data_IF_992991810271
#
_entry.id   IF_992991810271
#
_cell.length_a   1.000
_cell.length_b   1.000
_cell.length_c   1.000
_cell.angle_alpha   90.00
_cell.angle_beta   90.00
_cell.angle_gamma   90.00
#
_symmetry.space_group_name_H-M   'P 1'
#
loop_
_entity.id
_entity.type
_entity.pdbx_description
1 polymer ?
#
# COMPACT_ATOMS: atom_id res chain seq x y z
N UNK A 1 11.38 2.58 -11.24
CA UNK A 1 10.57 3.10 -10.21
C UNK A 1 9.28 2.68 -10.38
N UNK A 2 8.36 2.29 -9.64
CA UNK A 2 7.34 1.96 -9.60
C UNK A 2 6.59 3.20 -9.71
N UNK A 3 5.82 3.44 -10.45
CA UNK A 3 5.13 5.09 -9.77
C UNK A 3 3.68 4.98 -9.58
N UNK A 4 2.84 5.51 -8.82
CA UNK A 4 1.22 5.08 -8.55
C UNK A 4 0.72 4.92 -9.66
N UNK A 5 0.93 5.54 -10.61
CA UNK A 5 0.26 5.34 -12.08
C UNK A 5 0.57 3.89 -12.44
N UNK A 6 1.64 3.75 -12.29
CA UNK A 6 1.90 2.37 -13.03
C UNK A 6 1.10 0.92 -11.90
N UNK A 7 1.06 1.23 -10.62
CA UNK A 7 0.56 0.18 -9.48
C UNK A 7 -1.07 0.58 -10.11
N UNK A 8 -1.62 1.83 -10.31
CA UNK A 8 -3.04 1.62 -10.48
C UNK A 8 -3.56 1.07 -11.81
N UNK A 9 -2.73 1.33 -13.01
CA UNK A 9 -3.28 1.06 -14.27
C UNK A 9 -3.07 -0.49 -14.48
N UNK A 10 -2.04 -1.63 -13.54
CA UNK A 10 -1.73 -2.62 -13.68
C UNK A 10 -2.43 -3.60 -12.51
N UNK A 11 -3.08 -3.22 -11.70
CA UNK A 11 -4.32 -3.78 -10.90
C UNK A 11 -5.57 -4.51 -11.62
N UNK A 12 -5.54 -5.59 -11.37
CA UNK A 12 -5.96 -6.60 -11.96
C UNK A 12 -7.69 -6.55 -11.64
N UNK A 13 -8.09 -6.03 -10.71
CA UNK A 13 -9.65 -5.63 -9.96
C UNK A 13 -9.85 -4.10 -10.54
N UNK A 14 -11.37 -4.34 -10.73
CA UNK A 14 -12.41 -2.68 -10.68
C UNK A 14 -12.14 -2.06 -9.56
N UNK A 15 -11.47 -1.34 -9.55
CA UNK A 15 -11.18 -0.55 -8.13
C UNK A 15 -12.17 1.26 -8.60
N UNK A 16 -12.82 1.32 -7.58
CA UNK A 16 -13.74 2.70 -7.54
C UNK A 16 -13.07 3.60 -8.01
N UNK A 17 -13.44 4.70 -8.66
CA UNK A 17 -12.47 6.17 -8.82
C UNK A 17 -12.77 6.39 -7.66
N UNK A 18 -12.96 6.68 -6.61
CA UNK A 18 -12.65 7.16 -5.46
C UNK A 18 -11.42 6.69 -4.29
N UNK A 19 -11.25 5.21 -4.56
CA UNK A 19 -10.48 5.09 -3.93
C UNK A 19 -8.91 5.05 -5.03
N UNK A 20 -9.17 5.23 -6.54
CA UNK A 20 -8.02 5.76 -6.69
C UNK A 20 -7.66 7.28 -6.78
N UNK A 21 -8.60 7.80 -6.70
CA UNK A 21 -8.26 9.35 -6.29
C UNK A 21 -7.88 9.11 -5.02
N UNK A 22 -7.84 8.61 -3.92
CA UNK A 22 -7.56 8.54 -2.94
C UNK A 22 -6.01 8.07 -2.83
N UNK A 23 -5.57 7.15 -4.00
CA UNK A 23 -4.55 6.54 -3.52
C UNK A 23 -3.20 7.96 -4.51
N UNK A 24 -3.61 8.22 -5.25
CA UNK A 24 -3.04 9.43 -6.07
C UNK A 24 -2.77 10.35 -4.80
N UNK A 25 -3.68 10.80 -4.07
CA UNK A 25 -3.65 11.87 -2.60
C UNK A 25 -2.88 11.45 -1.56
N UNK A 26 -2.42 10.31 -1.48
CA UNK A 26 -1.71 9.52 -0.65
C UNK A 26 0.19 9.68 -1.26
N UNK A 27 -0.08 9.30 -2.14
CA UNK A 27 1.16 9.41 -3.20
C UNK A 27 1.55 10.71 -2.81
N UNK A 28 1.02 11.50 -3.66
CA UNK A 28 1.38 13.14 -3.62
C UNK A 28 1.43 13.78 -1.83
N UNK A 29 0.77 13.12 -1.40
CA UNK A 29 1.13 13.41 0.44
C UNK A 29 2.58 12.73 0.50
N UNK A 30 2.80 11.70 0.55
CA UNK A 30 3.84 11.09 0.45
C UNK A 30 5.67 11.86 0.04
N UNK A 31 4.98 12.40 -1.47
CA UNK A 31 6.24 13.57 -2.03
C UNK A 31 5.96 14.72 -1.61
N UNK A 32 5.57 14.81 -1.25
CA UNK A 32 5.48 16.09 -0.05
C UNK A 32 6.28 16.14 1.52
N UNK A 33 6.60 14.97 1.45
CA UNK A 33 7.43 14.16 3.14
C UNK A 33 6.60 14.15 3.99
N UNK A 34 5.28 14.14 4.06
CA UNK A 34 3.90 13.96 4.57
C UNK A 34 4.06 12.43 5.29
N UNK A 35 4.51 12.21 6.78
CA UNK A 35 4.67 10.96 7.47
C UNK A 35 3.74 10.22 7.14
N UNK A 36 3.78 9.05 6.60
CA UNK A 36 2.84 7.53 6.70
C UNK A 36 1.64 7.55 7.60
N UNK A 37 2.35 7.81 9.03
CA UNK A 37 1.77 8.09 9.88
C UNK A 37 0.39 8.82 10.35
N UNK A 38 0.55 10.02 9.87
CA UNK A 38 -0.43 11.08 9.82
C UNK A 38 -1.42 10.88 8.66
N UNK A 39 -0.93 10.14 7.29
CA UNK A 39 -1.54 9.67 6.22
C UNK A 39 -2.71 8.53 6.77
N UNK A 40 -2.46 7.86 8.08
CA UNK A 40 -3.03 6.48 8.64
C UNK A 40 -3.19 5.68 7.61
N UNK A 41 -1.66 5.71 7.34
CA UNK A 41 -0.54 4.00 7.30
C UNK A 41 -0.47 3.51 8.46
N UNK A 42 -0.11 2.12 8.26
CA UNK A 42 0.17 1.49 9.56
C UNK A 42 1.46 0.67 9.31
N UNK A 43 2.50 0.41 9.48
CA UNK A 43 3.28 -0.84 9.28
C UNK A 43 2.83 -2.51 9.30
N UNK A 44 3.65 -2.73 8.76
CA UNK A 44 2.65 -4.43 8.54
C UNK A 44 4.16 -5.07 9.49
N UNK A 45 3.64 -5.17 10.37
CA UNK A 45 4.34 -6.30 11.61
C UNK A 45 5.38 -7.88 10.87
N UNK A 46 5.43 -8.27 9.70
CA UNK A 46 5.36 -9.50 9.33
C UNK A 46 6.79 -9.35 8.30
N UNK A 47 6.83 -7.82 7.47
CA UNK A 47 7.19 -7.50 6.48
C UNK A 47 7.94 -5.92 7.26
N UNK A 48 9.04 -6.17 7.09
CA UNK A 48 10.31 -5.35 7.43
C UNK A 48 10.11 -4.05 6.75
N UNK A 49 9.76 -2.56 6.81
CA UNK A 49 9.48 -1.55 5.74
C UNK A 49 8.40 -1.89 4.95
N UNK A 50 7.60 -2.71 5.14
CA UNK A 50 6.12 -2.79 4.30
C UNK A 50 5.33 -1.90 4.97
N UNK A 51 4.68 -0.82 4.44
CA UNK A 51 3.75 0.17 5.33
C UNK A 51 2.38 -0.21 4.23
N UNK A 52 1.10 0.23 5.14
CA UNK A 52 -0.12 -0.24 4.65
C UNK A 52 -0.98 0.98 4.64
N UNK A 53 -1.83 1.71 3.59
CA UNK A 53 -3.20 2.62 3.84
C UNK A 53 -4.18 1.65 4.04
N UNK A 54 -5.33 2.20 3.71
CA UNK A 54 -6.77 1.84 3.92
C UNK A 54 -7.12 2.60 2.78
N UNK A 55 -7.97 2.15 1.73
CA UNK A 55 -8.58 2.66 0.62
C UNK A 55 -10.12 2.12 0.70
N UNK A 56 -11.05 2.54 1.79
CA UNK A 56 -11.88 1.62 2.27
C UNK A 56 -12.23 0.26 2.43
N UNK A 57 -13.33 -0.07 2.59
CA UNK A 57 -13.92 -1.34 3.40
C UNK A 57 -12.53 -2.92 2.46
N UNK A 58 -12.65 -2.73 1.02
CA UNK A 58 -11.83 -3.94 0.46
C UNK A 58 -10.47 -3.37 0.03
N UNK A 59 -10.05 -2.39 0.27
CA UNK A 59 -8.78 -2.44 -1.13
C UNK A 59 -7.60 -1.26 0.09
N UNK A 60 -6.50 -2.08 0.19
CA UNK A 60 -5.15 -1.96 0.40
C UNK A 60 -3.48 -1.51 -0.21
N UNK A 61 -3.57 -0.13 0.17
CA UNK A 61 -2.06 0.58 -1.28
C UNK A 61 -1.26 0.09 0.26
N UNK A 62 -0.25 -0.49 -0.71
CA UNK A 62 1.38 -1.29 0.27
C UNK A 62 2.12 0.08 -0.01
N UNK A 63 3.21 0.35 0.45
CA UNK A 63 4.21 1.51 0.05
C UNK A 63 5.42 0.47 0.61
N UNK A 64 6.63 0.77 0.41
CA UNK A 64 8.01 0.32 1.33
C UNK A 64 8.96 1.58 1.38
N UNK A 65 9.08 1.41 2.69
CA UNK A 65 10.05 2.46 3.38
C UNK A 65 11.30 2.01 3.09
N UNK A 66 12.17 3.38 2.78
CA UNK A 66 13.54 3.06 2.42
C UNK A 66 14.19 4.33 2.88
N UNK A 67 15.26 4.38 2.74
CA UNK A 67 16.41 5.47 3.15
C UNK A 67 16.08 6.68 2.35
N UNK A 68 15.93 6.75 1.44
CA UNK A 68 15.53 7.83 0.33
C UNK A 68 13.65 7.93 0.41
N UNK A 69 12.27 7.52 1.48
CA UNK A 69 11.72 7.88 1.68
C UNK A 69 10.69 6.25 0.89
N UNK A 70 9.84 6.88 0.38
CA UNK A 70 8.39 5.75 -0.02
C UNK A 70 8.25 5.50 -1.27
N UNK A 71 8.04 3.98 -1.49
CA UNK A 71 7.89 3.31 -2.83
C UNK A 71 6.89 2.79 -2.84
N UNK A 72 5.89 3.39 -3.73
CA UNK A 72 4.44 2.52 -4.26
C UNK A 72 5.02 0.94 -4.83
N UNK A 73 4.02 -0.04 -4.08
CA UNK A 73 4.47 -1.39 -4.05
C UNK A 73 3.64 -2.32 -4.48
N UNK A 74 2.06 -2.04 -4.17
CA UNK A 74 1.08 -2.55 -4.88
C UNK A 74 -0.31 -2.19 -4.31
N UNK A 75 -1.63 -2.12 -5.06
CA UNK A 75 -2.67 -1.84 -4.32
C UNK A 75 -3.80 -3.74 -4.66
N UNK A 76 -3.79 -4.16 -3.59
CA UNK A 76 -4.21 -5.18 -3.47
C UNK A 76 -5.81 -5.19 -2.92
N UNK A 77 -6.21 -5.95 -2.72
CA UNK A 77 -7.67 -6.37 -2.08
C UNK A 77 -7.53 -6.90 -0.45
N UNK A 78 -8.61 -6.47 0.46
CA UNK A 78 -7.94 -7.19 1.89
C UNK A 78 -7.83 -8.64 1.88
N UNK A 79 -8.77 -9.48 0.91
CA UNK A 79 -7.99 -10.96 0.77
C UNK A 79 -7.15 -11.35 0.44
N UNK A 80 -7.01 -10.84 -0.24
CA UNK A 80 -5.56 -11.19 -0.96
C UNK A 80 -4.23 -10.29 -0.13
N UNK A 81 -4.56 -9.66 0.74
CA UNK A 81 -3.59 -9.01 1.51
C UNK A 81 -3.64 -9.96 2.49
N UNK A 82 -4.63 -10.20 3.60
CA UNK A 82 -4.49 -11.68 4.35
C UNK A 82 -4.09 -12.73 4.65
N UNK A 83 -4.75 -13.40 3.07
CA UNK A 83 -3.96 -14.15 2.69
C UNK A 83 -2.36 -14.36 2.20
N UNK A 84 -1.71 -13.50 1.74
CA UNK A 84 0.07 -12.87 1.90
C UNK A 84 0.25 -13.02 3.25
N UNK A 85 -0.31 -12.41 4.13
CA UNK A 85 0.26 -12.22 5.40
C UNK A 85 -0.22 -13.61 6.46
N UNK A 86 -1.18 -14.20 6.10
CA UNK A 86 -0.98 -15.77 7.13
C UNK A 86 -0.11 -16.73 6.24
N UNK A 87 0.23 -16.92 4.70
CA UNK A 87 1.15 -17.45 3.87
C UNK A 87 2.29 -16.86 4.66
N UNK A 88 3.11 -15.83 5.10
CA UNK A 88 4.49 -15.48 5.28
C UNK A 88 4.11 -15.86 6.71
N UNK A 89 3.09 -14.94 7.33
CA UNK A 89 3.12 -15.84 9.00
C UNK A 89 3.41 -17.24 9.85
N UNK A 90 3.39 -18.26 8.33
CA UNK A 90 3.27 -19.50 8.60
C UNK A 90 4.45 -19.85 8.02
N UNK A 91 5.47 -19.42 7.72
CA UNK A 91 6.82 -19.47 6.98
C UNK A 91 7.88 -19.20 8.21
N UNK A 92 7.61 -18.58 9.27
CA UNK A 92 8.78 -18.38 10.49
C UNK A 92 9.20 -19.76 11.45
N UNK A 93 9.70 -20.30 10.98
CA UNK A 93 10.05 -21.37 11.89
C UNK A 93 10.30 -21.32 13.57
#
# INVERSE_FOLDING_TARGET
MNTIEHILANCPHQVSPCHLCKAIEIDQALQAGIPFTALGGKRVRCRNGLVRFKLGCDWRLLYMTSVYGYSPQSLVSRQCFERELKRRRALKP
#
